data_IF_914775475401
#
_entry.id   IF_914775475401
#
_cell.length_a   1.000
_cell.length_b   1.000
_cell.length_c   1.000
_cell.angle_alpha   90.00
_cell.angle_beta   90.00
_cell.angle_gamma   90.00
#
_symmetry.space_group_name_H-M   'P 1'
#
loop_
_entity.id
_entity.type
_entity.pdbx_description
1 polymer ?
#
# COMPACT_ATOMS: atom_id res chain seq x y z
N UNK A 1 9.45 -12.73 1.88
CA UNK A 1 9.96 -12.21 0.54
C UNK A 1 11.25 -12.23 0.26
N UNK A 2 12.11 -12.46 -0.84
CA UNK A 2 13.62 -12.52 -0.48
C UNK A 2 13.87 -11.28 -1.04
N UNK A 3 15.02 -10.44 -0.82
CA UNK A 3 15.39 -9.32 -1.61
C UNK A 3 15.86 -9.75 -3.18
N UNK A 4 16.38 -10.68 -3.27
CA UNK A 4 16.87 -10.87 -4.60
C UNK A 4 15.74 -11.29 -5.86
N UNK A 5 14.26 -12.03 -5.12
CA UNK A 5 13.04 -11.98 -5.87
C UNK A 5 12.68 -10.31 -6.59
N UNK A 6 12.65 -9.24 -5.37
CA UNK A 6 12.33 -8.26 -5.48
C UNK A 6 12.86 -7.64 -6.53
N UNK A 7 14.22 -7.91 -6.47
CA UNK A 7 15.41 -6.77 -7.68
C UNK A 7 15.17 -7.71 -9.22
N UNK A 8 14.98 -9.10 -9.02
CA UNK A 8 14.94 -10.05 -10.53
C UNK A 8 13.40 -9.43 -10.95
N UNK A 9 12.58 -8.75 -10.49
CA UNK A 9 11.27 -8.28 -11.17
C UNK A 9 11.55 -6.94 -11.88
N UNK A 10 12.45 -6.32 -11.06
CA UNK A 10 12.82 -4.81 -11.30
C UNK A 10 13.44 -4.60 -12.59
N UNK A 11 14.66 -5.99 -12.38
CA UNK A 11 15.78 -6.17 -13.81
C UNK A 11 15.18 -7.28 -15.26
N UNK A 12 14.17 -8.11 -14.91
CA UNK A 12 13.51 -8.59 -15.55
C UNK A 12 12.54 -7.44 -16.70
N UNK A 13 11.85 -6.37 -15.98
CA UNK A 13 11.07 -5.79 -16.85
C UNK A 13 11.79 -4.75 -17.62
N UNK A 14 13.07 -4.20 -17.06
CA UNK A 14 13.76 -3.21 -17.59
C UNK A 14 14.73 -4.37 -19.02
N UNK A 15 15.08 -5.53 -18.77
CA UNK A 15 15.81 -6.07 -19.78
C UNK A 15 14.84 -6.56 -21.08
N UNK A 16 14.17 -7.03 -20.37
CA UNK A 16 12.44 -7.12 -21.44
C UNK A 16 12.38 -6.10 -22.85
N UNK A 17 11.70 -4.66 -21.46
CA UNK A 17 11.23 -3.69 -22.28
C UNK A 17 12.35 -2.72 -22.74
N UNK A 18 13.32 -3.11 -22.08
CA UNK A 18 14.21 -1.12 -21.96
C UNK A 18 14.58 -0.34 -20.71
N UNK A 19 13.27 -0.26 -20.22
CA UNK A 19 13.31 0.64 -19.00
C UNK A 19 11.84 0.35 -18.18
N UNK A 20 11.90 1.07 -17.22
CA UNK A 20 10.54 0.82 -16.09
C UNK A 20 10.05 2.51 -16.21
N UNK A 21 9.05 2.71 -16.15
CA UNK A 21 8.22 3.90 -16.11
C UNK A 21 7.34 3.67 -14.65
N UNK A 22 6.55 2.90 -14.46
CA UNK A 22 5.70 2.47 -13.34
C UNK A 22 5.82 1.67 -12.23
N UNK A 23 5.86 2.03 -11.20
CA UNK A 23 5.89 0.67 -10.42
C UNK A 23 4.42 1.14 -9.46
N UNK A 24 3.81 -0.13 -9.71
CA UNK A 24 2.69 -0.24 -8.70
C UNK A 24 3.28 -1.38 -7.32
N UNK A 25 2.97 -0.93 -6.45
CA UNK A 25 3.47 -1.93 -4.98
C UNK A 25 1.87 -2.53 -4.61
N UNK A 26 1.26 -3.24 -4.93
CA UNK A 26 -0.17 -3.65 -4.49
C UNK A 26 -0.03 -4.76 -3.32
N UNK A 27 1.34 -5.43 -3.46
CA UNK A 27 0.85 -6.98 -2.70
C UNK A 27 1.07 -6.48 -1.17
N UNK A 28 -0.13 -7.27 -0.26
CA UNK A 28 -0.31 -7.15 0.93
C UNK A 28 -1.33 -8.12 1.51
N UNK A 29 -0.96 -8.52 2.81
CA UNK A 29 -1.64 -9.60 3.33
C UNK A 29 -2.39 -8.38 4.85
N UNK A 30 -3.17 -9.57 5.04
CA UNK A 30 -4.02 -8.70 6.58
C UNK A 30 -3.16 -9.53 8.04
N UNK A 31 -3.31 -8.74 8.94
CA UNK A 31 -3.14 -9.42 10.48
C UNK A 31 -4.72 -9.89 11.08
N UNK A 32 -4.59 -10.49 11.83
CA UNK A 32 -6.15 -11.10 12.68
C UNK A 32 -6.71 -10.79 13.42
N UNK A 33 -6.58 -9.69 13.47
CA UNK A 33 -7.18 -8.10 14.20
C UNK A 33 -7.03 -8.12 15.51
N UNK A 34 -5.44 -8.67 15.63
CA UNK A 34 -4.79 -8.55 16.99
C UNK A 34 -4.89 -7.56 17.55
N UNK A 35 -5.21 -6.93 18.87
CA UNK A 35 -4.86 -5.98 19.16
C UNK A 35 -3.08 -6.20 20.06
N UNK A 36 -2.43 -4.86 20.56
CA UNK A 36 -1.47 -4.83 20.69
C UNK A 36 -0.61 -5.80 21.71
N UNK A 37 -1.13 -6.46 22.87
CA UNK A 37 -1.02 -7.46 23.72
C UNK A 37 -1.24 -8.69 23.17
N UNK A 38 -1.66 -9.20 21.74
CA UNK A 38 -2.11 -10.31 21.83
C UNK A 38 -0.57 -10.69 20.40
N UNK A 39 -0.17 -9.47 19.89
CA UNK A 39 1.17 -9.37 18.59
C UNK A 39 1.90 -10.54 18.70
N UNK A 40 2.19 -11.46 17.84
CA UNK A 40 3.22 -12.60 17.91
C UNK A 40 4.54 -11.85 16.93
N UNK A 41 5.29 -11.90 17.61
CA UNK A 41 6.91 -11.67 16.85
C UNK A 41 6.91 -12.10 15.29
N UNK A 42 6.55 -13.44 14.59
CA UNK A 42 6.40 -14.24 13.89
C UNK A 42 5.39 -13.07 12.99
N UNK A 43 4.52 -13.14 13.30
CA UNK A 43 3.38 -12.34 12.66
C UNK A 43 3.52 -10.97 12.20
N UNK A 44 3.99 -10.22 13.28
CA UNK A 44 4.58 -9.06 12.86
C UNK A 44 6.01 -8.69 12.00
N UNK A 45 6.39 -9.51 12.01
CA UNK A 45 7.90 -9.29 10.65
C UNK A 45 7.03 -9.83 9.38
N UNK A 46 6.29 -11.07 9.67
CA UNK A 46 5.84 -11.51 8.46
C UNK A 46 5.06 -10.39 7.17
N UNK A 47 4.11 -9.83 8.28
CA UNK A 47 3.29 -8.59 7.92
C UNK A 47 3.98 -7.64 7.48
N UNK A 48 5.06 -6.93 8.21
CA UNK A 48 5.60 -5.63 8.04
C UNK A 48 6.75 -6.74 7.09
N UNK A 49 7.06 -7.31 6.31
CA UNK A 49 8.12 -8.22 5.72
C UNK A 49 7.55 -8.09 3.98
N UNK A 50 5.74 -8.40 3.93
CA UNK A 50 5.20 -8.48 3.12
C UNK A 50 4.61 -7.02 2.47
N UNK A 51 3.95 -6.11 3.80
CA UNK A 51 3.05 -4.71 2.83
C UNK A 51 4.35 -3.55 3.37
N UNK A 52 5.30 -3.50 3.87
CA UNK A 52 6.27 -2.25 4.34
C UNK A 52 7.59 -2.09 3.73
N UNK A 53 8.40 -3.76 3.81
CA UNK A 53 9.66 -3.75 3.51
C UNK A 53 9.99 -3.99 2.16
N UNK A 54 8.75 -4.70 1.07
CA UNK A 54 9.29 -5.20 -0.24
C UNK A 54 8.81 -4.13 -0.82
N UNK A 55 7.88 -2.99 -0.05
CA UNK A 55 7.54 -1.33 -0.73
C UNK A 55 8.82 -0.77 -0.52
N UNK A 56 9.64 -0.92 -0.02
CA UNK A 56 10.50 -0.06 0.44
C UNK A 56 11.84 -0.24 -0.70
N UNK A 57 11.83 -1.80 -0.83
CA UNK A 57 12.65 -2.63 -1.57
C UNK A 57 12.65 -2.32 -2.90
N UNK A 58 11.61 -2.52 -3.49
CA UNK A 58 10.96 -2.45 -4.65
C UNK A 58 11.55 -1.28 -5.31
N UNK A 59 11.00 -0.07 -4.68
CA UNK A 59 10.89 1.21 -4.54
C UNK A 59 12.20 1.74 -4.46
N UNK A 60 13.31 1.00 -3.98
CA UNK A 60 14.72 1.39 -3.66
C UNK A 60 15.51 0.97 -5.34
N UNK A 61 14.94 -0.14 -5.80
CA UNK A 61 15.18 -0.95 -6.61
C UNK A 61 14.80 0.36 -8.14
N UNK A 62 13.85 0.21 -8.28
CA UNK A 62 13.16 1.35 -9.21
C UNK A 62 13.49 2.90 -9.34
N UNK A 63 13.65 3.50 -8.25
CA UNK A 63 14.46 4.57 -8.07
C UNK A 63 15.54 4.92 -9.05
N UNK A 64 16.62 4.00 -8.69
CA UNK A 64 17.41 3.67 -9.92
C UNK A 64 17.08 3.95 -10.77
N UNK A 65 16.25 3.20 -11.83
CA UNK A 65 16.27 3.25 -13.22
C UNK A 65 15.63 4.79 -13.49
N UNK A 66 14.75 5.13 -12.73
CA UNK A 66 14.24 6.38 -12.59
C UNK A 66 15.01 7.34 -12.60
N UNK A 67 15.71 7.44 -11.74
CA UNK A 67 16.45 8.55 -11.46
C UNK A 67 18.02 8.53 -12.59
N UNK A 68 18.11 7.82 -13.41
CA UNK A 68 18.56 7.57 -14.63
C UNK A 68 18.29 8.42 -16.09
N UNK A 69 16.79 7.85 -16.02
CA UNK A 69 16.10 7.99 -16.69
C UNK A 69 15.36 10.13 -16.69
N UNK A 70 15.41 10.17 -15.25
CA UNK A 70 14.69 11.47 -15.13
C UNK A 70 13.22 11.85 -15.31
N UNK A 71 12.50 10.66 -14.76
CA UNK A 71 10.96 10.11 -14.68
C UNK A 71 10.83 8.73 -14.13
N UNK A 72 9.25 8.88 -13.73
CA UNK A 72 9.32 7.62 -12.85
C UNK A 72 8.12 8.09 -12.15
N UNK A 73 7.00 6.99 -11.74
CA UNK A 73 5.88 6.94 -11.23
C UNK A 73 5.51 5.64 -10.35
N UNK A 74 5.51 5.77 -8.97
CA UNK A 74 5.40 4.91 -7.98
C UNK A 74 3.82 4.93 -7.11
N UNK A 75 3.14 3.95 -7.29
CA UNK A 75 1.85 3.71 -6.68
C UNK A 75 1.82 3.04 -5.59
N UNK A 76 1.54 3.24 -4.52
CA UNK A 76 1.65 2.30 -3.38
C UNK A 76 -0.34 2.51 -2.86
N UNK A 77 -0.08 0.92 -2.92
CA UNK A 77 -1.73 0.35 -2.31
C UNK A 77 -1.41 -0.02 -0.98
N UNK A 78 -1.63 1.64 -0.15
CA UNK A 78 -2.13 1.41 1.43
C UNK A 78 -3.10 0.70 1.77
N UNK A 79 -4.18 1.92 2.35
CA UNK A 79 -5.11 1.79 3.13
C UNK A 79 -5.81 2.59 3.95
N UNK A 80 -7.22 2.48 4.24
CA UNK A 80 -7.73 3.68 5.58
C UNK A 80 -7.19 3.40 6.66
N UNK A 81 -7.07 1.82 6.56
CA UNK A 81 -6.16 1.29 8.06
C UNK A 81 -4.90 1.58 8.39
N UNK A 82 -4.11 2.25 6.97
CA UNK A 82 -3.00 3.31 7.67
C UNK A 82 -3.17 5.48 7.36
N UNK A 83 -4.34 5.24 7.81
CA UNK A 83 -4.59 6.52 7.88
C UNK A 83 -5.80 6.57 9.43
N UNK A 84 -6.17 5.38 9.74
CA UNK A 84 -6.97 5.16 11.25
C UNK A 84 -6.74 4.11 11.81
N UNK A 85 -6.66 4.01 13.47
CA UNK A 85 -6.43 2.51 14.00
C UNK A 85 -7.53 1.99 13.98
N UNK A 86 -8.86 2.19 13.66
CA UNK A 86 -10.09 0.99 13.45
C UNK A 86 -10.43 0.29 13.04
N UNK A 87 -9.35 0.05 11.71
CA UNK A 87 -9.56 -0.78 10.57
C UNK A 87 -9.47 -2.11 10.21
N UNK A 88 -8.08 -2.32 11.07
CA UNK A 88 -7.53 -3.88 11.36
C UNK A 88 -7.42 -3.92 12.72
N UNK A 89 -6.26 -4.99 13.04
CA UNK A 89 -5.16 -5.10 14.27
C UNK A 89 -4.01 -4.39 14.05
N UNK A 90 -3.66 -4.03 15.35
CA UNK A 90 -2.16 -3.37 15.23
C UNK A 90 -1.10 -3.35 14.43
N UNK A 91 -0.87 -5.08 13.51
CA UNK A 91 0.35 -4.81 12.88
C UNK A 91 0.03 -4.09 11.76
N UNK A 92 -1.46 -4.79 11.07
CA UNK A 92 -1.37 -4.53 9.68
C UNK A 92 -1.96 -2.71 9.66
N UNK A 93 -2.37 -2.22 10.47
CA UNK A 93 -2.47 -0.58 11.15
C UNK A 93 -1.01 0.22 11.06
N UNK A 94 -0.21 -0.74 11.69
CA UNK A 94 1.19 -0.12 11.55
C UNK A 94 1.65 0.14 10.30
N UNK A 95 2.02 -1.41 9.60
CA UNK A 95 2.34 -1.44 8.57
C UNK A 95 1.97 -0.84 7.20
N UNK A 96 0.70 -0.24 7.24
CA UNK A 96 -0.07 0.67 5.76
C UNK A 96 0.26 2.33 6.65
N UNK A 97 0.43 2.76 7.48
CA UNK A 97 0.85 3.58 8.36
C UNK A 97 2.38 4.09 8.17
N UNK A 98 3.17 3.10 8.17
CA UNK A 98 4.59 3.14 8.04
C UNK A 98 4.42 3.18 6.04
N UNK A 99 4.12 2.66 5.20
CA UNK A 99 3.74 2.72 3.57
C UNK A 99 3.44 4.52 3.38
N UNK A 100 2.01 5.00 4.26
CA UNK A 100 1.94 6.06 3.80
C UNK A 100 3.00 7.07 4.41
N UNK A 101 3.58 7.12 5.46
CA UNK A 101 4.85 7.80 6.00
C UNK A 101 6.11 7.81 4.80
N UNK A 102 6.40 6.40 4.01
CA UNK A 102 7.21 6.20 3.18
C UNK A 102 7.03 6.67 1.74
N UNK A 103 5.44 7.00 1.54
CA UNK A 103 4.75 7.15 0.13
C UNK A 103 4.95 8.99 0.05
N UNK A 104 5.04 10.16 1.26
CA UNK A 104 5.06 11.25 1.45
C UNK A 104 6.17 11.84 1.29
N UNK A 105 7.24 11.10 1.46
CA UNK A 105 8.40 11.15 1.80
C UNK A 105 9.43 11.11 0.74
N UNK A 106 9.03 9.93 0.17
CA UNK A 106 9.43 9.63 -0.98
C UNK A 106 9.17 10.50 -2.36
N UNK A 107 7.87 10.71 -2.00
CA UNK A 107 7.48 12.18 -3.25
C UNK A 107 8.27 13.65 -3.25
N UNK A 108 7.73 13.80 -1.37
CA UNK A 108 8.81 15.05 -1.32
C UNK A 108 10.63 15.05 -1.88
N UNK A 109 10.83 13.72 -1.56
CA UNK A 109 12.29 14.11 -1.75
C UNK A 109 13.12 13.42 -2.95
N UNK A 110 12.12 12.99 -4.24
CA UNK A 110 12.41 12.89 -5.81
C UNK A 110 11.73 13.92 -6.44
N UNK A 111 10.92 15.17 -5.79
CA UNK A 111 9.76 15.90 -7.08
C UNK A 111 10.59 16.79 -7.69
N UNK A 112 12.35 17.05 -7.63
CA UNK A 112 12.97 18.04 -8.55
C UNK A 112 13.50 16.70 -9.64
N UNK A 113 13.51 15.38 -9.44
CA UNK A 113 13.82 14.13 -10.25
C UNK A 113 12.98 14.09 -11.22
N UNK A 114 11.72 14.66 -11.42
CA UNK A 114 10.77 14.30 -12.40
C UNK A 114 10.02 12.81 -11.74
N UNK A 115 10.61 12.27 -10.19
CA UNK A 115 9.96 11.50 -10.09
C UNK A 115 8.20 11.65 -9.29
N UNK A 116 7.42 10.78 -9.13
CA UNK A 116 5.70 11.21 -8.60
C UNK A 116 5.88 9.67 -7.73
N UNK A 117 5.24 9.54 -6.28
CA UNK A 117 5.13 8.63 -5.95
C UNK A 117 3.78 9.31 -5.20
N UNK A 118 2.91 8.33 -5.09
CA UNK A 118 1.47 8.40 -4.95
C UNK A 118 0.82 7.64 -3.95
N UNK A 119 0.03 7.54 -2.40
CA UNK A 119 -0.80 5.93 -2.32
C UNK A 119 -2.34 6.50 -2.43
N UNK A 120 -2.85 4.86 -2.43
CA UNK A 120 -4.59 4.84 -2.72
C UNK A 120 -4.74 4.27 -0.99
N UNK A 121 -5.58 4.47 -0.74
CA UNK A 121 -5.62 4.17 0.53
C UNK A 121 -7.54 3.67 0.45
N UNK A 122 -7.45 2.35 0.05
CA UNK A 122 -9.00 1.88 0.10
C UNK A 122 -9.89 1.41 0.93
N UNK A 123 -10.92 1.26 1.03
CA UNK A 123 -11.70 0.97 1.94
C UNK A 123 -11.41 -0.95 2.07
N UNK A 124 -12.97 -1.26 2.32
CA UNK A 124 -13.45 -2.70 2.18
C UNK A 124 -13.19 -2.79 0.54
N UNK A 125 -12.90 -3.80 0.30
CA UNK A 125 -13.18 -4.30 -0.84
C UNK A 125 -13.10 -5.85 -1.63
N UNK A 126 -13.66 -6.22 -2.23
CA UNK A 126 -14.05 -7.71 -2.59
C UNK A 126 -12.90 -8.44 -3.30
N UNK A 127 -11.44 -8.57 -2.79
CA UNK A 127 -10.42 -9.38 -2.86
C UNK A 127 -10.25 -10.44 -2.06
N UNK A 128 -9.18 -11.81 -2.04
CA UNK A 128 -8.57 -12.35 -1.65
C UNK A 128 -8.11 -11.90 -0.44
N UNK A 129 -8.02 -10.79 0.17
CA UNK A 129 -6.52 -10.31 0.88
C UNK A 129 -7.35 -11.08 2.47
N UNK A 130 -8.51 -11.30 2.74
CA UNK A 130 -8.99 -12.04 3.73
C UNK A 130 -8.43 -13.22 3.85
N UNK A 131 -8.07 -14.32 2.77
CA UNK A 131 -7.70 -15.38 3.04
C UNK A 131 -6.23 -15.20 3.62
N UNK A 132 -5.92 -14.51 3.63
CA UNK A 132 -4.52 -14.99 4.45
C UNK A 132 -4.37 -14.36 6.19
N UNK A 133 -5.69 -14.20 6.09
CA UNK A 133 -5.96 -14.70 7.88
C UNK A 133 -6.27 -15.96 8.48
N UNK A 134 -5.64 -16.40 9.34
CA UNK A 134 -5.59 -17.61 10.08
C UNK A 134 -6.27 -17.79 11.45
N UNK A 135 -6.78 -16.93 12.45
CA UNK A 135 -6.82 -17.32 13.62
C UNK A 135 -7.18 -15.98 14.19
N UNK A 136 -8.84 -15.70 13.81
CA UNK A 136 -8.99 -13.98 14.06
C UNK A 136 -9.67 -13.65 15.64
N UNK A 137 -8.86 -12.90 15.71
CA UNK A 137 -9.00 -12.41 17.29
C UNK A 137 -9.97 -11.73 18.02
N UNK A 138 -11.21 -12.26 18.57
CA UNK A 138 -12.85 -12.03 18.69
C UNK A 138 -12.84 -10.70 19.68
N UNK A 139 -11.50 -10.54 20.72
CA UNK A 139 -11.66 -9.40 21.08
C UNK A 139 -11.55 -8.02 20.07
N UNK A 140 -10.32 -8.04 19.36
CA UNK A 140 -10.02 -7.15 18.00
C UNK A 140 -10.69 -6.53 17.13
N UNK A 141 -11.53 -7.97 16.63
CA UNK A 141 -12.22 -8.01 15.62
C UNK A 141 -13.76 -7.39 16.32
N UNK A 142 -14.20 -7.71 17.61
CA UNK A 142 -15.56 -6.88 17.87
C UNK A 142 -15.47 -5.59 18.35
N UNK A 143 -13.96 -5.05 18.60
CA UNK A 143 -13.89 -3.50 18.85
C UNK A 143 -13.65 -2.92 16.90
N UNK A 144 -13.45 -3.74 16.11
CA UNK A 144 -13.58 -2.70 15.08
C UNK A 144 -14.82 -2.92 14.11
N UNK A 145 -15.38 -4.00 14.71
CA UNK A 145 -17.24 -3.63 14.13
C UNK A 145 -17.67 -2.56 14.09
N UNK A 146 -17.71 -1.85 15.19
CA UNK A 146 -18.23 -0.77 15.66
C UNK A 146 -18.33 0.88 14.33
N UNK A 147 -16.85 0.10 13.61
CA UNK A 147 -16.24 0.70 12.43
C UNK A 147 -16.51 0.34 11.79
N UNK A 148 -16.97 -0.72 11.27
CA UNK A 148 -17.60 -1.33 9.94
C UNK A 148 -18.88 -1.17 9.49
N UNK A 149 -19.59 -1.14 10.61
CA UNK A 149 -21.05 -0.70 10.48
C UNK A 149 -21.39 0.90 9.76
N UNK A 150 -20.65 1.89 9.62
CA UNK A 150 -20.44 2.53 8.90
C UNK A 150 -19.73 3.05 7.69
N UNK A 151 -19.63 1.59 7.11
CA UNK A 151 -18.88 1.26 5.67
C UNK A 151 -20.32 1.42 4.92
N UNK A 152 -20.49 2.66 3.28
CA UNK A 152 -21.59 2.27 2.74
C UNK A 152 -21.69 1.15 2.01
N UNK A 153 -20.13 0.49 1.51
CA UNK A 153 -20.35 -0.69 0.75
C UNK A 153 -18.77 -0.95 0.32
N UNK A 154 -19.14 -2.41 0.05
CA UNK A 154 -16.98 -2.93 -0.15
C UNK A 154 -17.45 -2.33 -2.11
N UNK A 155 -16.00 -2.50 -2.05
CA UNK A 155 -15.47 -1.69 -3.70
C UNK A 155 -15.09 -2.71 -4.44
N UNK A 156 -15.53 -2.60 -5.72
CA UNK A 156 -14.52 -3.37 -6.75
C UNK A 156 -13.21 -3.56 -6.91
N UNK A 157 -12.89 -4.57 -7.50
CA UNK A 157 -11.07 -4.23 -7.58
C UNK A 157 -11.27 -2.94 -8.46
N UNK A 158 -11.90 -3.10 -10.01
CA UNK A 158 -11.79 -2.31 -10.78
C UNK A 158 -12.09 -0.70 -10.15
N UNK A 159 -12.69 -0.03 -9.00
CA UNK A 159 -12.75 0.86 -8.76
C UNK A 159 -11.48 1.57 -8.19
N UNK A 160 -10.83 0.44 -7.28
CA UNK A 160 -9.17 0.79 -7.06
C UNK A 160 -8.01 0.93 -8.17
N UNK A 161 -8.58 0.45 -9.36
CA UNK A 161 -7.44 0.05 -10.56
C UNK A 161 -7.86 1.67 -11.10
N UNK A 162 -9.03 1.98 -11.50
CA UNK A 162 -9.05 3.21 -12.01
C UNK A 162 -7.96 4.53 -11.42
N UNK A 163 -8.50 4.67 -10.15
CA UNK A 163 -7.81 5.42 -9.19
C UNK A 163 -6.04 5.21 -9.43
N UNK A 164 -5.69 3.98 -9.56
CA UNK A 164 -4.45 3.85 -10.09
C UNK A 164 -4.20 4.47 -11.18
N UNK A 165 -4.67 4.27 -12.74
CA UNK A 165 -4.73 4.27 -14.16
C UNK A 165 -4.64 5.99 -13.92
N UNK A 166 -5.49 6.37 -13.07
CA UNK A 166 -5.48 8.17 -12.81
C UNK A 166 -3.84 8.73 -12.47
N UNK A 167 -3.24 7.75 -11.33
CA UNK A 167 -2.39 8.68 -10.86
C UNK A 167 -0.90 7.88 -11.91
N UNK A 168 -0.99 6.98 -12.79
CA UNK A 168 0.17 6.19 -13.54
C UNK A 168 0.04 7.06 -14.76
N UNK A 169 -0.88 7.54 -15.17
CA UNK A 169 -1.32 9.06 -16.63
C UNK A 169 -0.75 10.40 -16.11
N UNK A 170 -0.29 11.01 -17.29
CA UNK A 170 -0.23 12.54 -17.31
C UNK A 170 -1.25 13.54 -16.52
N UNK A 171 -2.32 12.32 -16.30
CA UNK A 171 -3.57 13.46 -16.02
C UNK A 171 -3.10 14.12 -14.70
N UNK A 172 -2.32 13.10 -14.07
CA UNK A 172 -2.02 13.45 -12.38
C UNK A 172 -0.54 13.81 -12.45
N UNK A 173 0.17 14.59 -13.45
CA UNK A 173 1.42 15.33 -13.55
C UNK A 173 1.46 16.36 -12.38
N UNK A 174 0.75 16.76 -11.59
CA UNK A 174 0.87 18.03 -10.51
C UNK A 174 0.46 17.51 -9.25
N UNK A 175 -0.47 15.95 -8.82
CA UNK A 175 -0.27 14.83 -7.98
C UNK A 175 0.95 13.99 -7.43
N UNK A 176 1.62 14.73 -6.34
CA UNK A 176 2.70 14.02 -5.68
C UNK A 176 2.44 14.15 -4.56
N UNK A 177 3.22 12.75 -3.69
CA UNK A 177 3.11 12.89 -2.10
C UNK A 177 1.55 12.46 -1.45
N UNK A 178 0.77 12.36 -2.11
CA UNK A 178 -0.33 12.22 -1.60
C UNK A 178 -0.89 10.79 -1.25
N UNK A 179 -1.86 11.09 -0.67
CA UNK A 179 -2.92 9.75 -0.48
C UNK A 179 -4.43 9.73 -0.77
N UNK A 180 -4.89 9.21 -1.77
CA UNK A 180 -5.67 9.57 -1.91
C UNK A 180 -7.28 8.37 -1.96
N UNK A 181 -8.02 8.52 -0.62
CA UNK A 181 -8.67 7.48 -0.01
C UNK A 181 -9.59 6.90 -1.06
N UNK A 182 -10.45 5.62 -1.10
CA UNK A 182 -11.17 5.24 -2.07
C UNK A 182 -11.93 4.17 -1.83
N UNK A 183 -12.86 4.64 -0.65
CA UNK A 183 -13.63 3.75 0.40
C UNK A 183 -15.12 4.41 0.83
N UNK A 184 -15.84 5.00 -0.51
CA UNK A 184 -17.19 5.62 -0.76
C UNK A 184 -17.49 6.31 0.32
N UNK A 185 -16.47 6.99 0.98
CA UNK A 185 -16.95 8.13 1.95
C UNK A 185 -17.04 7.17 3.61
N UNK A 186 -16.54 5.79 3.90
CA UNK A 186 -16.67 5.31 4.97
C UNK A 186 -15.78 6.25 5.91
N UNK A 187 -14.27 6.50 5.87
CA UNK A 187 -13.73 7.53 6.46
C UNK A 187 -13.81 9.11 6.74
N UNK A 188 -14.77 9.57 6.21
CA UNK A 188 -15.27 11.00 5.71
C UNK A 188 -15.37 11.62 7.06
N UNK A 189 -15.66 11.45 8.19
CA UNK A 189 -16.40 11.93 9.31
C UNK A 189 -15.04 12.08 10.40
#
# INVERSE_FOLDING_TARGET
MKEEDIQNLVDSAVAQYGTLDILVNNAGIMDNFEPAADIEDDSWERIFAVNTTSVMRATRKALKVFLEKGSGNIINIASIGGLQGSRAGATYTASKHAVVGFTKNTGFMYANSGIRCNAIAPGGVETNIGSTMTHINEFGMGRTQSGMGVNPRMGKPDEIAYVALFLASDESSFVNGTVITADSGWIAY
#
